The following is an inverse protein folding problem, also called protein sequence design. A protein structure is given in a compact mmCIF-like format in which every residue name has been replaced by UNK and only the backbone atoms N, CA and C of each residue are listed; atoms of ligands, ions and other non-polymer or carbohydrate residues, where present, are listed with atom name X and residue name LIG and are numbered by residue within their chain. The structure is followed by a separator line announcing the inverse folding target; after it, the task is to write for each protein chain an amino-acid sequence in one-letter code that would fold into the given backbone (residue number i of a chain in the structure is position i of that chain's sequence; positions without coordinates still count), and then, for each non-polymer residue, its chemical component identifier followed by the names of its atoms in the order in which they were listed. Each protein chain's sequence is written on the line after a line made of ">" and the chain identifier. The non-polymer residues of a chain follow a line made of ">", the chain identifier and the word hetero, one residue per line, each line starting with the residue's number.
data_IF_466837878312
#
_entry.id   IF_466837878312
#
_cell.length_a   1.000
_cell.length_b   1.000
_cell.length_c   1.000
_cell.angle_alpha   90.00
_cell.angle_beta   90.00
_cell.angle_gamma   90.00
#
_symmetry.space_group_name_H-M   'P 1'
#
loop_
_entity.id
_entity.type
_entity.pdbx_description
1 polymer ?
#
# COMPACT_ATOMS: atom_id res chain seq x y z
N UNK A 1 19.67 13.03 -22.72
CA UNK A 1 19.98 13.83 -21.15
C UNK A 1 18.36 14.35 -21.34
N UNK A 2 17.20 14.14 -21.23
CA UNK A 2 16.16 14.76 -20.00
C UNK A 2 15.97 14.09 -19.02
N UNK A 3 16.63 14.96 -17.57
CA UNK A 3 16.37 14.53 -16.26
C UNK A 3 14.92 14.58 -16.37
N UNK A 4 14.58 13.23 -15.92
CA UNK A 4 12.91 13.67 -15.34
C UNK A 4 13.21 14.08 -13.67
N UNK A 5 12.25 15.33 -13.67
CA UNK A 5 12.20 16.05 -12.96
C UNK A 5 11.55 15.20 -11.35
N UNK A 6 11.58 14.41 -11.07
CA UNK A 6 11.04 13.89 -9.55
C UNK A 6 10.35 14.87 -9.11
N UNK A 7 8.93 15.44 -9.15
CA UNK A 7 7.81 16.32 -9.24
C UNK A 7 7.81 15.63 -7.27
N UNK A 8 7.75 16.66 -6.47
CA UNK A 8 7.85 15.91 -5.28
C UNK A 8 6.48 16.22 -4.50
N UNK A 9 6.46 15.07 -4.55
CA UNK A 9 4.18 14.55 -4.29
C UNK A 9 4.48 14.59 -2.85
N UNK A 10 5.14 15.36 -1.99
CA UNK A 10 5.80 14.88 -0.62
C UNK A 10 4.93 16.63 0.06
N UNK A 11 4.68 17.39 -0.91
CA UNK A 11 4.53 18.83 -0.23
C UNK A 11 3.01 19.19 -0.60
N UNK A 12 2.02 18.18 -0.64
CA UNK A 12 0.83 18.29 -0.56
C UNK A 12 -0.18 17.57 1.19
N UNK A 13 0.60 16.79 1.07
CA UNK A 13 0.05 16.47 2.52
C UNK A 13 0.37 17.32 4.07
N UNK A 14 1.50 18.11 3.79
CA UNK A 14 1.63 19.02 5.07
C UNK A 14 0.89 19.96 5.85
N UNK A 15 0.03 20.63 5.06
CA UNK A 15 -0.84 21.51 5.31
C UNK A 15 -2.02 21.61 6.11
N UNK A 16 -2.24 19.97 5.62
CA UNK A 16 -3.70 19.01 6.74
C UNK A 16 -3.52 18.30 7.85
N UNK A 17 -2.47 18.00 8.13
CA UNK A 17 -1.97 18.39 9.94
C UNK A 17 -1.92 19.36 10.67
N UNK A 18 -1.52 20.50 9.88
CA UNK A 18 -1.77 22.10 11.07
C UNK A 18 -3.02 22.26 11.29
N UNK A 19 -4.11 21.53 10.65
CA UNK A 19 -5.34 22.33 11.07
C UNK A 19 -6.18 21.13 11.83
N UNK A 20 -5.23 19.94 12.06
CA UNK A 20 -5.65 19.21 13.41
C UNK A 20 -5.48 19.84 14.64
N UNK A 21 -6.13 20.73 15.59
CA UNK A 21 -5.79 21.31 16.88
C UNK A 21 -6.28 20.51 17.60
N UNK A 22 -5.64 19.59 18.37
CA UNK A 22 -5.95 18.58 19.65
C UNK A 22 -6.91 19.27 20.46
N UNK A 23 -7.87 18.97 20.72
CA UNK A 23 -9.51 19.00 21.30
C UNK A 23 -8.62 18.16 22.76
N UNK A 24 -8.46 18.83 23.77
CA UNK A 24 -8.12 18.29 25.29
C UNK A 24 -8.74 17.06 25.34
N UNK A 25 -8.21 15.36 25.13
CA UNK A 25 -9.33 14.57 25.11
C UNK A 25 -9.25 14.63 26.77
N UNK A 26 -10.63 14.31 27.22
CA UNK A 26 -11.39 14.16 28.38
C UNK A 26 -10.56 12.91 29.37
N UNK A 27 -9.71 13.38 30.13
CA UNK A 27 -8.97 12.94 30.78
C UNK A 27 -9.71 11.67 31.95
N UNK A 28 -10.26 10.75 30.93
CA UNK A 28 -10.87 9.37 32.26
C UNK A 28 -9.55 8.77 32.66
N UNK A 29 -9.47 8.98 33.72
CA UNK A 29 -8.28 7.90 34.11
C UNK A 29 -8.27 6.38 34.01
N UNK A 30 -7.50 6.22 33.02
CA UNK A 30 -7.14 4.95 31.73
C UNK A 30 -5.89 5.29 31.42
N UNK A 31 -4.21 4.00 31.40
CA UNK A 31 -3.70 3.68 30.49
C UNK A 31 -3.64 3.96 29.08
N UNK A 32 -2.70 3.79 28.10
CA UNK A 32 -2.38 3.92 26.58
C UNK A 32 -3.83 3.26 25.96
N UNK A 33 -4.48 2.66 26.98
CA UNK A 33 -5.74 2.21 25.77
C UNK A 33 -7.05 2.02 26.66
N UNK A 34 -7.58 2.90 26.44
CA UNK A 34 -8.94 3.59 26.41
C UNK A 34 -10.26 3.22 25.70
N UNK A 35 -11.39 3.50 26.47
CA UNK A 35 -12.10 3.31 25.48
C UNK A 35 -13.02 5.01 24.42
N UNK A 36 -13.14 4.33 23.87
CA UNK A 36 -13.62 5.38 22.59
C UNK A 36 -14.69 4.94 22.22
N UNK A 37 -16.05 6.22 21.09
CA UNK A 37 -17.06 5.60 20.75
C UNK A 37 -16.08 5.40 19.72
N UNK A 38 -16.96 3.84 18.85
CA UNK A 38 -17.04 3.58 17.62
C UNK A 38 -17.78 4.19 16.49
N UNK A 39 -16.75 4.76 15.38
CA UNK A 39 -17.21 5.63 14.35
C UNK A 39 -18.37 4.16 13.20
N UNK A 40 -19.20 4.64 12.53
CA UNK A 40 -19.80 3.60 11.65
C UNK A 40 -19.97 4.85 10.90
N UNK A 41 -20.29 4.57 9.08
CA UNK A 41 -21.38 5.02 8.24
C UNK A 41 -20.56 6.37 7.92
N UNK A 42 -18.91 6.17 8.12
CA UNK A 42 -18.51 6.99 7.77
C UNK A 42 -17.03 6.86 6.15
N UNK A 43 -16.69 8.11 5.67
CA UNK A 43 -15.48 7.60 4.43
C UNK A 43 -14.03 7.62 4.76
N UNK A 44 -13.11 6.81 4.88
CA UNK A 44 -12.13 7.05 5.57
C UNK A 44 -10.83 7.20 4.65
N UNK A 45 -9.96 7.74 4.73
CA UNK A 45 -8.80 7.75 3.62
C UNK A 45 -7.30 7.72 4.73
N UNK A 46 -6.92 6.37 3.90
CA UNK A 46 -5.89 5.84 4.77
C UNK A 46 -4.71 6.87 3.80
N UNK A 47 -3.19 6.94 4.54
CA UNK A 47 -1.96 7.07 3.93
C UNK A 47 -0.74 6.26 4.92
N UNK A 48 -0.12 5.52 3.75
CA UNK A 48 0.74 4.77 4.65
C UNK A 48 2.26 5.22 3.67
N UNK A 49 3.34 4.62 4.42
CA UNK A 49 4.31 4.41 3.69
C UNK A 49 5.40 3.87 4.49
N UNK A 50 6.71 2.67 3.41
CA UNK A 50 7.19 1.68 4.75
C UNK A 50 8.10 1.22 3.52
N UNK A 51 8.47 0.36 3.84
CA UNK A 51 9.46 -0.73 3.08
C UNK A 51 8.61 -1.78 2.30
N UNK A 52 9.11 -1.74 1.07
CA UNK A 52 8.58 -3.40 0.45
C UNK A 52 10.02 -4.11 -0.46
N UNK A 53 9.22 -5.54 0.04
CA UNK A 53 10.69 -6.35 -0.84
C UNK A 53 9.91 -7.59 -1.53
N UNK A 54 9.64 -7.65 -3.13
CA UNK A 54 9.57 -9.33 -3.54
C UNK A 54 10.23 -9.97 -3.80
N UNK A 55 9.96 -11.44 -3.83
CA UNK A 55 10.52 -12.62 -4.21
C UNK A 55 9.52 -13.06 -4.92
N UNK A 56 10.49 -14.73 -5.42
CA UNK A 56 9.77 -15.61 -5.96
C UNK A 56 10.17 -15.57 -7.65
N UNK A 57 9.58 -16.61 -8.69
CA UNK A 57 9.79 -16.49 -9.86
C UNK A 57 8.39 -15.89 -10.78
N UNK A 58 9.43 -15.21 -11.80
CA UNK A 58 8.11 -14.41 -12.95
C UNK A 58 7.75 -15.76 -13.58
N UNK A 59 8.32 -16.50 -13.94
CA UNK A 59 7.70 -17.12 -15.19
C UNK A 59 8.28 -17.10 -16.27
N UNK A 60 8.34 -18.10 -17.30
CA UNK A 60 9.28 -18.34 -18.71
C UNK A 60 10.35 -18.37 -18.61
N UNK A 61 11.20 -16.92 -19.19
CA UNK A 61 12.84 -16.74 -18.99
C UNK A 61 13.12 -15.54 -17.99
N UNK A 62 12.20 -14.98 -17.39
CA UNK A 62 12.18 -13.54 -17.18
C UNK A 62 13.21 -13.85 -15.63
N UNK A 63 13.38 -14.99 -15.11
CA UNK A 63 14.31 -14.90 -13.83
C UNK A 63 13.21 -14.99 -12.67
N UNK A 64 13.83 -14.72 -11.79
CA UNK A 64 13.33 -13.83 -10.30
C UNK A 64 12.25 -12.26 -10.41
N UNK A 65 11.76 -12.30 -8.90
CA UNK A 65 11.21 -10.76 -8.91
C UNK A 65 12.67 -10.07 -8.18
N UNK A 66 13.49 -11.26 -7.43
CA UNK A 66 14.45 -10.53 -6.72
C UNK A 66 15.70 -9.78 -7.70
N UNK A 67 15.65 -10.78 -8.78
CA UNK A 67 16.49 -10.49 -9.75
C UNK A 67 16.48 -8.85 -10.91
N UNK A 68 15.46 -8.89 -10.82
CA UNK A 68 14.37 -7.47 -11.95
C UNK A 68 14.44 -6.28 -10.41
N UNK A 69 13.94 -6.59 -9.48
CA UNK A 69 13.60 -5.62 -8.62
C UNK A 69 13.90 -6.28 -6.98
N UNK A 70 14.64 -5.12 -6.51
CA UNK A 70 15.16 -5.49 -5.07
C UNK A 70 14.50 -4.33 -4.07
N UNK A 71 14.82 -4.67 -2.81
CA UNK A 71 14.03 -3.73 -1.89
C UNK A 71 14.02 -2.76 -1.91
N UNK A 72 12.82 -1.49 -1.51
CA UNK A 72 12.34 -0.23 -2.37
C UNK A 72 11.50 -0.10 -0.86
N UNK A 73 11.29 0.92 -1.24
CA UNK A 73 9.94 2.23 -0.68
C UNK A 73 8.91 2.05 -1.37
N UNK A 74 7.57 2.43 -0.48
CA UNK A 74 6.41 2.37 -0.76
C UNK A 74 5.19 3.47 -0.38
N UNK A 75 4.51 3.77 -0.80
CA UNK A 75 4.00 5.15 -0.54
C UNK A 75 2.00 4.07 -0.90
N UNK A 76 1.07 4.34 -0.16
CA UNK A 76 -0.14 3.32 -0.20
C UNK A 76 -1.04 4.64 0.27
N UNK A 77 -2.13 4.53 -0.53
CA UNK A 77 -3.53 5.68 -0.46
C UNK A 77 -4.35 5.25 -0.65
N UNK A 78 -5.63 4.61 0.91
CA UNK A 78 -6.77 4.19 0.95
C UNK A 78 -7.50 4.58 0.79
N UNK A 79 -8.79 4.43 0.30
CA UNK A 79 -10.62 5.32 0.32
C UNK A 79 -11.03 4.05 0.56
N UNK A 80 -12.10 4.20 1.66
CA UNK A 80 -12.55 3.51 2.51
C UNK A 80 -14.19 3.95 2.98
N UNK A 81 -15.10 2.86 2.96
CA UNK A 81 -15.90 3.26 3.72
C UNK A 81 -16.59 1.93 4.62
N UNK A 82 -16.65 2.83 6.17
CA UNK A 82 -16.79 2.04 7.69
C UNK A 82 -18.48 1.90 7.32
N UNK A 83 -18.38 0.74 6.99
CA UNK A 83 -20.17 0.61 6.79
C UNK A 83 -20.97 0.13 8.57
N UNK A 84 -20.02 -0.62 9.07
CA UNK A 84 -20.05 -0.67 10.88
C UNK A 84 -19.10 -0.29 11.62
N UNK A 85 -19.06 -0.70 12.82
CA UNK A 85 -17.44 -0.21 13.52
C UNK A 85 -16.85 -1.05 13.26
N UNK A 86 -16.86 -2.57 12.95
CA UNK A 86 -15.53 -3.56 13.07
C UNK A 86 -15.36 -3.68 11.44
N UNK A 87 -16.34 -3.41 10.33
CA UNK A 87 -15.97 -3.86 8.76
C UNK A 87 -16.14 -2.59 8.38
N UNK A 88 -14.63 -1.93 7.50
CA UNK A 88 -14.56 -1.43 6.54
C UNK A 88 -14.70 -2.09 5.02
N UNK A 89 -15.06 -1.28 3.86
CA UNK A 89 -14.41 -1.60 2.24
C UNK A 89 -14.06 -0.69 1.95
N UNK A 90 -13.59 -1.13 0.94
CA UNK A 90 -12.99 0.03 0.47
C UNK A 90 -11.93 -0.19 -1.12
N UNK A 91 -10.71 0.77 -1.93
CA UNK A 91 -10.07 0.63 -2.84
C UNK A 91 -8.88 1.30 -2.24
N UNK A 92 -7.88 0.18 -2.75
CA UNK A 92 -5.94 1.10 -2.27
C UNK A 92 -5.18 1.24 -3.82
N UNK A 93 -4.43 2.42 -3.80
CA UNK A 93 -3.67 2.61 -4.26
C UNK A 93 -2.56 2.31 -3.67
N UNK A 94 -1.31 2.19 -4.52
CA UNK A 94 0.42 1.96 -3.93
C UNK A 94 1.28 2.45 -5.17
N UNK A 95 1.92 3.12 -4.64
CA UNK A 95 3.10 3.13 -5.51
C UNK A 95 4.71 2.48 -4.83
N UNK A 96 5.29 2.23 -5.83
CA UNK A 96 6.64 1.36 -4.87
C UNK A 96 7.85 1.73 -5.96
N UNK A 97 9.00 2.08 -5.12
CA UNK A 97 10.16 2.15 -6.06
C UNK A 97 11.12 1.24 -5.50
N UNK A 98 12.14 0.68 -6.29
CA UNK A 98 12.79 -0.16 -5.67
C UNK A 98 14.33 -0.02 -6.49
N UNK A 99 15.12 -0.92 -5.75
CA UNK A 99 16.46 -0.96 -6.00
C UNK A 99 16.59 -1.47 -6.97
N UNK A 100 17.44 -1.71 -8.10
CA UNK A 100 17.77 -2.79 -9.65
C UNK A 100 17.77 -3.72 -8.64
N UNK A 101 17.84 -4.97 -9.35
CA UNK A 101 17.78 -6.38 -8.96
C UNK A 101 19.34 -6.63 -9.34
N UNK A 102 19.46 -7.55 -8.60
CA UNK A 102 21.05 -8.23 -9.19
C UNK A 102 21.87 -8.31 -10.19
N UNK A 103 20.65 -9.06 -11.35
CA UNK A 103 20.80 -9.35 -13.02
C UNK A 103 20.66 -7.94 -13.26
N UNK A 104 20.56 -7.12 -13.10
CA UNK A 104 19.84 -5.50 -14.27
C UNK A 104 21.54 -4.62 -14.15
N UNK A 105 22.02 -4.87 -15.25
CA UNK A 105 23.45 -4.40 -15.48
C UNK A 105 23.43 -2.83 -16.34
N UNK A 106 23.98 -1.55 -15.38
CA UNK A 106 23.60 -0.23 -15.37
C UNK A 106 22.57 0.12 -14.41
N UNK A 107 22.73 1.62 -14.65
CA UNK A 107 21.59 2.23 -13.90
C UNK A 107 19.91 2.17 -14.28
N UNK A 108 19.14 1.72 -13.56
CA UNK A 108 17.70 1.11 -13.79
C UNK A 108 17.17 1.63 -12.68
N UNK A 109 15.95 2.27 -12.96
CA UNK A 109 14.66 2.79 -11.82
C UNK A 109 13.82 1.62 -12.31
N UNK A 110 13.50 1.10 -11.12
CA UNK A 110 12.55 0.37 -11.26
C UNK A 110 11.23 1.15 -10.10
N UNK A 111 10.17 0.95 -10.86
CA UNK A 111 8.50 1.51 -10.45
C UNK A 111 7.78 0.31 -10.12
N UNK A 112 6.91 0.45 -9.37
CA UNK A 112 5.97 -0.71 -8.78
C UNK A 112 4.51 0.41 -8.94
N UNK A 113 3.70 -0.50 -9.65
CA UNK A 113 2.30 0.20 -8.91
C UNK A 113 1.49 -0.81 -8.50
N UNK A 114 0.55 -0.66 -7.57
CA UNK A 114 -1.13 -1.85 -7.41
C UNK A 114 -2.15 -0.49 -7.33
N UNK A 115 -3.42 -1.63 -7.61
CA UNK A 115 -4.27 -0.41 -7.49
C UNK A 115 -5.73 -2.11 -7.51
N UNK A 116 -6.51 -1.83 -6.67
CA UNK A 116 -7.12 -3.17 -6.30
C UNK A 116 -8.06 -2.43 -4.95
N UNK A 117 -9.49 -3.69 -4.63
CA UNK A 117 -10.21 -3.25 -3.59
C UNK A 117 -9.83 -4.14 -2.47
N UNK A 118 -10.48 -3.51 -0.93
CA UNK A 118 -9.63 -4.58 -0.12
C UNK A 118 -11.63 -4.40 1.09
N UNK A 119 -11.33 -5.05 1.83
CA UNK A 119 -12.20 -5.45 3.27
C UNK A 119 -11.15 -5.23 4.43
N UNK A 120 -11.40 -4.80 5.38
CA UNK A 120 -10.68 -4.72 6.69
C UNK A 120 -11.92 -4.95 7.77
N UNK A 121 -11.51 -5.66 8.80
CA UNK A 121 -12.14 -6.16 9.95
C UNK A 121 -11.17 -5.28 11.01
N UNK A 122 -11.59 -4.55 12.11
CA UNK A 122 -11.60 -3.95 13.50
C UNK A 122 -12.14 -4.50 14.64
N UNK A 123 -11.43 -5.14 15.56
CA UNK A 123 -11.07 -6.45 16.36
C UNK A 123 -11.40 -5.31 17.71
N UNK A 124 -11.25 -4.31 17.74
CA UNK A 124 -11.58 -3.47 19.15
C UNK A 124 -12.26 -2.21 18.46
N UNK A 125 -12.79 -1.50 18.00
CA UNK A 125 -13.09 -0.40 17.46
C UNK A 125 -13.65 0.78 18.25
N UNK A 126 -14.32 0.37 19.73
CA UNK A 126 -14.25 0.86 20.91
C UNK A 126 -13.25 1.42 22.04
N UNK A 127 -11.96 1.15 21.54
CA UNK A 127 -10.93 1.09 21.94
C UNK A 127 -9.51 2.24 21.23
N UNK A 128 -8.79 2.65 21.90
CA UNK A 128 -8.03 3.37 21.58
C UNK A 128 -6.79 2.49 20.93
N UNK A 129 -6.35 1.58 21.03
CA UNK A 129 -5.88 0.71 20.66
C UNK A 129 -6.63 -0.51 19.57
N UNK A 130 -6.55 -0.32 18.27
CA UNK A 130 -7.40 -1.15 17.59
C UNK A 130 -6.86 -1.87 16.57
N UNK A 131 -6.52 -3.19 17.16
CA UNK A 131 -6.11 -4.11 16.26
C UNK A 131 -6.60 -4.54 14.82
N UNK A 132 -6.50 -4.16 13.65
CA UNK A 132 -6.94 -4.99 12.39
C UNK A 132 -6.42 -5.66 11.44
N UNK A 133 -6.98 -6.36 10.34
CA UNK A 133 -6.67 -7.51 9.42
C UNK A 133 -7.34 -6.96 8.17
N UNK A 134 -6.83 -6.16 7.39
CA UNK A 134 -7.32 -6.25 5.67
C UNK A 134 -7.08 -7.49 4.90
N UNK A 135 -8.07 -7.70 3.87
CA UNK A 135 -7.81 -8.65 2.84
C UNK A 135 -8.45 -7.72 1.22
N UNK A 136 -7.58 -8.35 0.48
CA UNK A 136 -7.42 -7.39 -0.96
C UNK A 136 -6.97 -8.26 -2.16
N UNK A 137 -7.29 -7.76 -3.23
CA UNK A 137 -7.00 -8.48 -4.57
C UNK A 137 -6.99 -6.66 -5.59
N UNK A 138 -6.11 -6.98 -6.53
CA UNK A 138 -6.23 -6.17 -7.82
C UNK A 138 -5.20 -6.35 -8.67
N UNK A 139 -5.17 -5.10 -9.22
CA UNK A 139 -3.99 -5.25 -10.53
C UNK A 139 -2.82 -4.96 -10.05
N UNK A 140 -1.72 -5.53 -10.58
CA UNK A 140 -0.24 -4.84 -10.01
C UNK A 140 0.79 -5.06 -12.01
N UNK A 141 1.33 -3.80 -11.77
CA UNK A 141 2.57 -3.07 -12.58
C UNK A 141 3.56 -3.12 -12.24
N UNK A 142 4.62 -3.07 -13.06
CA UNK A 142 6.04 -3.31 -12.76
C UNK A 142 6.79 -2.62 -13.82
N UNK A 143 7.37 -1.57 -13.81
CA UNK A 143 8.14 -0.65 -14.89
C UNK A 143 9.56 -0.67 -14.43
N UNK A 144 10.47 -1.24 -15.66
CA UNK A 144 12.22 -1.28 -15.86
C UNK A 144 12.62 -0.58 -16.30
N UNK A 145 13.01 0.83 -16.20
CA UNK A 145 13.59 1.84 -17.19
C UNK A 145 15.12 1.84 -16.77
N UNK A 146 15.59 1.59 -18.01
CA UNK A 146 17.10 1.55 -18.09
C UNK A 146 17.41 2.52 -18.72
N UNK A 147 18.56 3.15 -18.00
CA UNK A 147 19.36 4.27 -18.21
C UNK A 147 19.50 4.98 -19.75
N UNK A 148 19.60 3.61 -21.22
CA UNK A 148 20.00 3.96 -22.30
C UNK A 148 19.15 2.58 -22.72
N UNK A 149 17.70 2.64 -23.10
CA UNK A 149 17.06 1.86 -23.61
C UNK A 149 15.41 2.00 -23.71
N UNK A 150 14.82 1.07 -23.72
CA UNK A 150 13.53 1.51 -23.97
C UNK A 150 12.43 0.81 -22.77
N UNK A 151 11.72 1.46 -21.73
CA UNK A 151 11.32 0.46 -20.99
C UNK A 151 10.36 -0.91 -21.12
N UNK A 152 10.79 -1.85 -20.55
CA UNK A 152 9.96 -3.31 -19.84
C UNK A 152 8.96 -3.01 -19.01
N UNK A 153 7.93 -3.43 -19.72
CA UNK A 153 6.74 -3.08 -18.47
C UNK A 153 6.48 -5.23 -18.45
N UNK A 154 6.01 -5.66 -16.87
CA UNK A 154 5.52 -6.17 -16.47
C UNK A 154 3.76 -5.82 -15.76
N UNK A 155 2.76 -6.84 -16.22
CA UNK A 155 1.43 -6.47 -15.78
C UNK A 155 0.96 -7.65 -15.56
N UNK A 156 0.09 -8.06 -14.48
CA UNK A 156 -0.37 -8.65 -14.07
C UNK A 156 -1.87 -8.71 -12.28
N UNK A 157 -1.57 -9.68 -11.78
CA UNK A 157 -2.59 -9.46 -10.57
C UNK A 157 -1.87 -9.52 -9.13
N UNK A 158 -2.36 -8.92 -8.63
CA UNK A 158 -2.59 -8.60 -7.47
C UNK A 158 -3.68 -10.29 -6.63
N UNK A 159 -2.92 -11.27 -6.61
CA UNK A 159 -3.98 -12.38 -6.56
C UNK A 159 -4.91 -12.84 -5.24
N UNK A 160 -3.85 -12.06 -4.03
CA UNK A 160 -4.51 -11.40 -2.91
C UNK A 160 -3.16 -11.06 -1.75
N UNK A 161 -3.91 -9.66 -0.92
CA UNK A 161 -3.08 -9.03 0.01
C UNK A 161 -3.61 -9.50 0.82
N UNK A 162 -2.94 -9.33 2.15
CA UNK A 162 -3.27 -9.72 3.58
C UNK A 162 -2.23 -8.11 4.51
N UNK A 163 -3.00 -7.96 5.26
CA UNK A 163 -2.20 -6.46 5.99
C UNK A 163 -2.75 -6.60 7.10
N UNK A 164 -2.13 -6.72 8.55
CA UNK A 164 -2.44 -6.31 9.30
C UNK A 164 -1.61 -5.12 10.32
N UNK A 165 -2.74 -4.62 11.29
CA UNK A 165 -1.80 -3.13 11.86
C UNK A 165 -2.55 -3.18 13.11
N UNK A 166 -2.01 -2.15 14.30
CA UNK A 166 -2.61 -1.74 15.26
C UNK A 166 -2.85 0.08 15.35
N UNK A 167 -4.10 0.28 14.93
CA UNK A 167 -4.67 1.74 15.07
C UNK A 167 -4.24 2.20 16.58
N UNK A 168 -3.71 3.18 16.31
CA UNK A 168 -3.48 3.89 17.72
C UNK A 168 -4.06 5.20 17.61
N UNK A 169 -5.21 5.78 18.17
CA UNK A 169 -6.01 6.49 17.84
C UNK A 169 -5.84 8.25 18.61
N UNK A 170 -5.03 8.88 17.92
CA UNK A 170 -4.73 10.47 18.44
C UNK A 170 -6.25 11.30 18.20
N UNK A 171 -6.96 11.51 18.21
CA UNK A 171 -7.87 11.86 18.21
C UNK A 171 -9.71 11.39 17.87
N UNK A 172 -10.48 11.71 17.92
CA UNK A 172 -12.17 11.29 17.40
C UNK A 172 -11.91 11.15 15.88
N UNK A 173 -10.94 11.70 14.82
CA UNK A 173 -11.00 11.54 13.81
C UNK A 173 -9.92 10.60 13.16
N UNK A 174 -8.80 10.31 13.78
CA UNK A 174 -7.30 10.50 13.08
C UNK A 174 -7.38 9.86 14.14
N UNK A 175 -5.91 8.58 13.49
CA UNK A 175 -5.78 7.18 14.29
C UNK A 175 -3.84 6.63 13.03
N UNK A 176 -3.01 6.58 13.74
CA UNK A 176 -1.90 6.34 13.48
C UNK A 176 -1.50 4.80 13.41
N UNK A 177 -1.18 4.07 12.44
CA UNK A 177 -0.94 2.46 12.69
C UNK A 177 0.98 1.70 12.27
N UNK A 178 1.56 0.97 12.71
CA UNK A 178 2.52 0.03 12.19
C UNK A 178 1.59 -0.64 11.46
N UNK A 179 2.02 -1.08 10.46
CA UNK A 179 1.40 -1.78 9.28
C UNK A 179 2.36 -2.98 8.93
N UNK A 180 2.34 -4.52 9.09
CA UNK A 180 3.23 -5.13 8.09
C UNK A 180 2.19 -5.93 7.06
N UNK A 181 2.35 -6.70 5.81
CA UNK A 181 1.73 -7.54 5.32
C UNK A 181 2.57 -8.07 4.13
N UNK A 182 1.46 -8.61 2.98
CA UNK A 182 2.47 -9.18 2.43
C UNK A 182 1.28 -9.47 1.19
N UNK A 183 1.54 -10.00 -0.12
CA UNK A 183 0.73 -10.51 -1.45
C UNK A 183 1.02 -11.83 -2.40
N UNK A 184 0.40 -12.11 -2.74
CA UNK A 184 0.75 -13.32 -3.43
C UNK A 184 0.32 -12.43 -5.07
N UNK A 185 0.81 -12.54 -5.66
CA UNK A 185 1.05 -11.94 -7.14
C UNK A 185 1.13 -12.65 -8.32
N UNK A 186 0.57 -12.76 -9.61
CA UNK A 186 1.15 -13.51 -10.52
C UNK A 186 0.92 -12.38 -11.86
N UNK A 187 2.15 -12.25 -12.91
CA UNK A 187 2.42 -11.40 -13.55
C UNK A 187 1.83 -12.21 -14.60
N UNK A 188 1.64 -11.48 -16.01
CA UNK A 188 0.87 -12.35 -16.63
C UNK A 188 0.81 -11.85 -18.29
N UNK A 189 1.33 -10.44 -18.37
CA UNK A 189 2.03 -10.31 -19.81
C UNK A 189 3.32 -9.21 -19.46
N UNK A 190 4.09 -9.06 -20.35
CA UNK A 190 5.24 -8.36 -20.61
C UNK A 190 5.07 -7.35 -21.90
N UNK A 191 5.74 -6.17 -21.90
CA UNK A 191 6.25 -5.45 -23.31
C UNK A 191 7.58 -5.37 -22.98
N UNK A 192 8.09 -5.81 -24.42
CA UNK A 192 9.68 -5.20 -24.23
C UNK A 192 9.91 -4.65 -25.36
N UNK A 193 11.15 -3.93 -25.21
CA UNK A 193 11.52 -3.93 -26.66
C UNK A 193 11.98 -3.88 -27.90
N UNK A 194 11.78 -5.71 -27.49
CA UNK A 194 12.27 -6.58 -28.39
C UNK A 194 10.83 -7.39 -29.40
N UNK A 195 9.47 -6.80 -28.68
CA UNK A 195 8.11 -7.12 -29.04
C UNK A 195 7.59 -5.80 -29.38
N UNK A 196 6.98 -6.03 -30.72
CA UNK A 196 6.12 -4.69 -30.65
C UNK A 196 4.47 -4.41 -30.13
N UNK A 197 4.46 -5.86 -29.77
CA UNK A 197 3.09 -6.04 -29.28
C UNK A 197 3.06 -6.51 -27.75
N UNK A 198 2.43 -6.83 -26.61
CA UNK A 198 2.14 -7.00 -25.23
C UNK A 198 1.78 -8.76 -25.32
N UNK A 199 3.51 -9.53 -25.19
CA UNK A 199 3.32 -10.51 -25.24
C UNK A 199 2.86 -11.37 -23.74
N UNK A 200 2.42 -12.51 -23.98
CA UNK A 200 1.72 -13.33 -22.65
C UNK A 200 3.09 -14.39 -22.18
N UNK A 201 3.10 -14.12 -20.89
CA UNK A 201 4.04 -15.09 -20.06
C UNK A 201 4.08 -15.98 -19.75
N UNK A 202 4.62 -17.05 -20.62
CA UNK A 202 4.84 -18.67 -20.42
C UNK A 202 4.53 -19.02 -18.78
N UNK A 203 4.18 -20.00 -18.93
CA UNK A 203 4.84 -20.63 -17.53
C UNK A 203 4.63 -19.62 -16.16
N UNK A 204 3.72 -18.92 -16.29
CA UNK A 204 3.07 -18.28 -14.89
C UNK A 204 3.68 -18.86 -13.70
N UNK A 205 3.85 -17.71 -12.89
CA UNK A 205 4.72 -18.27 -11.72
C UNK A 205 3.97 -17.60 -10.40
N UNK A 206 3.67 -17.81 -9.28
CA UNK A 206 2.96 -17.36 -8.19
C UNK A 206 4.31 -16.49 -7.53
N UNK A 207 4.42 -15.24 -7.43
CA UNK A 207 5.80 -14.79 -6.23
C UNK A 207 5.27 -13.60 -4.85
N UNK A 208 5.73 -13.52 -4.49
CA UNK A 208 5.41 -12.93 -2.79
C UNK A 208 5.92 -11.34 -2.87
N UNK A 209 5.31 -10.71 -2.35
CA UNK A 209 5.68 -9.43 -2.01
C UNK A 209 5.54 -9.31 -0.50
N UNK A 210 6.52 -8.76 0.29
CA UNK A 210 6.23 -8.51 1.92
C UNK A 210 6.59 -6.53 2.07
N UNK A 211 5.46 -6.29 2.91
CA UNK A 211 5.61 -4.77 3.56
C UNK A 211 5.23 -4.56 4.51
N UNK A 212 6.23 -3.18 5.36
CA UNK A 212 6.19 -3.11 6.54
C UNK A 212 6.47 -1.52 6.37
N UNK A 213 5.85 -0.91 7.37
CA UNK A 213 5.52 0.48 7.02
C UNK A 213 4.25 1.10 8.47
N UNK A 214 4.59 2.19 7.99
CA UNK A 214 3.60 3.23 8.96
C UNK A 214 1.95 3.77 8.41
N UNK A 215 1.13 3.34 8.89
CA UNK A 215 -0.18 4.35 8.03
C UNK A 215 -0.91 5.40 8.92
N UNK A 216 -1.28 6.40 8.41
CA UNK A 216 -2.52 7.40 9.09
C UNK A 216 -3.76 6.75 8.48
N UNK A 217 -5.06 6.95 9.02
CA UNK A 217 -6.41 7.05 9.02
C UNK A 217 -6.66 8.21 9.67
N UNK A 218 -7.95 9.04 8.74
CA UNK A 218 -8.85 9.95 8.39
C UNK A 218 -10.43 9.02 8.64
N UNK A 219 -10.77 9.56 9.46
CA UNK A 219 -12.64 9.13 9.53
C UNK A 219 -13.45 10.55 9.26
N UNK A 220 -13.60 10.36 8.36
CA UNK A 220 -14.59 11.54 7.70
C UNK A 220 -16.55 11.58 7.57
N UNK A 221 -16.98 12.41 8.63
CA UNK A 221 -18.62 12.13 9.09
C UNK A 221 -18.82 10.70 9.52
N UNK A 222 -20.08 10.39 9.12
CA UNK A 222 -20.27 9.28 10.03
C UNK A 222 -20.71 9.35 11.60
N UNK A 223 -21.37 8.20 12.21
CA UNK A 223 -22.25 8.60 13.08
C UNK A 223 -21.02 7.67 14.46
N UNK A 224 -21.33 8.28 15.80
CA UNK A 224 -20.56 7.37 16.70
C UNK A 224 -21.37 6.83 17.50
N UNK A 225 -21.51 5.56 18.18
CA UNK A 225 -22.23 5.07 19.36
C UNK A 225 -21.94 5.75 20.31
N UNK A 226 -23.06 5.55 21.45
CA UNK A 226 -23.06 6.17 22.55
C UNK A 226 -22.31 4.70 23.59
#
# INVERSE_FOLDING_TARGET
>A
MKAMKLIPVVSLLVPALAYAQPQPAETTEGGFDHAVAPVQNAFEIGVGAGYTQGGGKLGGNLGSLEDVAGPGGSVEIDLGYRLIPELSLGVYGTLSTAQRGDNLVGDNDVLGATAGIQAAYHFRPDRSIDPWVSLGTGWKGLWIDPANGKTTSLQGLELARVQVGADYRLSKDISIAPVIGGSLDMFISQDSPMTTDLTEIQDKKVNVSGYAGISGRFDLGGSRGR
#
